data_IF_464969442685
#
_entry.id   IF_464969442685
#
_cell.length_a   1.000
_cell.length_b   1.000
_cell.length_c   1.000
_cell.angle_alpha   90.00
_cell.angle_beta   90.00
_cell.angle_gamma   90.00
#
_symmetry.space_group_name_H-M   'P 1'
#
loop_
_entity.id
_entity.type
_entity.pdbx_description
1 polymer ?
#
# COMPACT_ATOMS: atom_id res chain seq x y z
N UNK A 1 -10.34 -10.08 -0.13
CA UNK A 1 -9.75 -9.19 0.05
C UNK A 1 -8.38 -9.58 0.74
N UNK A 2 -8.68 -10.80 1.11
CA UNK A 2 -7.72 -12.26 1.71
C UNK A 2 -6.87 -12.14 0.54
N UNK A 3 -6.86 -11.88 -0.81
CA UNK A 3 -6.25 -12.34 -2.30
C UNK A 3 -5.22 -10.74 -2.23
N UNK A 4 -5.58 -9.86 -1.63
CA UNK A 4 -4.65 -8.65 -1.60
C UNK A 4 -3.78 -8.36 -0.44
N UNK A 5 -4.06 -8.94 0.82
CA UNK A 5 -3.36 -8.82 1.61
C UNK A 5 -2.02 -10.01 1.53
N UNK A 6 -2.37 -11.29 0.63
CA UNK A 6 -1.38 -12.29 0.48
C UNK A 6 -0.56 -11.67 -1.00
N UNK A 7 -0.98 -11.05 -1.22
CA UNK A 7 -0.24 -10.45 -2.86
C UNK A 7 0.55 -9.65 -2.42
N UNK A 8 0.08 -8.77 -1.99
CA UNK A 8 0.93 -7.22 -1.71
C UNK A 8 2.20 -7.95 -0.23
N UNK A 9 2.05 -9.21 0.23
CA UNK A 9 3.08 -9.32 1.28
C UNK A 9 4.10 -10.39 0.47
N UNK A 10 3.44 -11.26 -0.36
CA UNK A 10 4.93 -11.94 -1.33
C UNK A 10 5.30 -10.88 -2.53
N UNK A 11 4.56 -10.00 -2.71
CA UNK A 11 5.41 -8.77 -3.49
C UNK A 11 6.75 -8.09 -2.73
N UNK A 12 6.47 -7.61 -1.87
CA UNK A 12 7.02 -7.36 -0.77
C UNK A 12 8.02 -8.40 -0.34
N UNK A 13 8.03 -9.52 -0.19
CA UNK A 13 8.97 -10.81 -0.44
C UNK A 13 9.76 -10.64 -0.99
N UNK A 14 9.59 -10.80 -2.39
CA UNK A 14 10.25 -10.30 -3.24
C UNK A 14 11.64 -9.53 -3.52
N UNK A 15 10.70 -7.99 -2.89
CA UNK A 15 11.61 -6.99 -2.74
C UNK A 15 12.79 -7.10 -1.75
N UNK A 16 12.32 -7.56 -0.22
CA UNK A 16 13.21 -7.90 0.82
C UNK A 16 14.16 -8.80 -0.04
N UNK A 17 13.83 -10.11 -0.29
CA UNK A 17 14.97 -11.38 -1.02
C UNK A 17 16.03 -10.43 -2.23
N UNK A 18 15.32 -9.51 -2.82
CA UNK A 18 16.69 -8.98 -3.65
C UNK A 18 17.17 -8.05 -3.26
N UNK A 19 17.42 -7.43 -2.16
CA UNK A 19 17.86 -6.32 -1.18
C UNK A 19 19.08 -7.29 -0.60
N UNK A 20 18.56 -8.72 -0.25
CA UNK A 20 19.62 -9.27 0.23
C UNK A 20 20.86 -9.89 -0.34
N UNK A 21 20.39 -10.16 -1.66
CA UNK A 21 20.96 -10.55 -2.74
C UNK A 21 22.12 -9.62 -3.23
N UNK A 22 22.82 -8.83 -2.46
CA UNK A 22 23.50 -7.69 -3.45
C UNK A 22 23.40 -7.46 -4.62
N UNK A 23 22.51 -7.54 -5.09
CA UNK A 23 22.28 -7.19 -6.53
C UNK A 23 21.12 -5.87 -6.32
N UNK A 24 21.18 -4.95 -6.70
CA UNK A 24 20.88 -3.31 -6.80
C UNK A 24 19.95 -3.36 -7.57
N UNK A 25 20.10 -4.04 -8.97
CA UNK A 25 19.31 -3.71 -10.17
C UNK A 25 18.41 -4.80 -9.96
N UNK A 26 17.82 -6.15 -9.53
CA UNK A 26 16.96 -7.25 -9.38
C UNK A 26 16.14 -6.40 -8.10
N UNK A 27 17.07 -5.49 -7.11
CA UNK A 27 15.51 -5.31 -5.98
C UNK A 27 15.16 -3.55 -6.39
N UNK A 28 15.35 -2.85 -7.33
CA UNK A 28 14.89 -1.90 -8.28
C UNK A 28 13.80 -2.39 -9.18
N UNK A 29 14.35 -3.40 -9.96
CA UNK A 29 13.02 -3.79 -10.87
C UNK A 29 11.95 -4.15 -9.91
N UNK A 30 11.96 -5.08 -8.57
CA UNK A 30 11.49 -5.48 -8.13
C UNK A 30 10.29 -4.71 -7.46
N UNK A 31 11.29 -3.40 -6.99
CA UNK A 31 10.32 -2.65 -6.58
C UNK A 31 10.03 -1.48 -6.90
N UNK A 32 10.11 -1.40 -8.52
CA UNK A 32 9.50 -0.83 -9.68
C UNK A 32 7.79 -1.21 -10.01
N UNK A 33 8.02 -2.95 -9.51
CA UNK A 33 7.01 -3.34 -9.80
C UNK A 33 6.07 -3.12 -9.15
N UNK A 34 6.39 -3.50 -7.94
CA UNK A 34 4.99 -3.25 -6.39
C UNK A 34 4.70 -1.89 -6.37
N UNK A 35 5.86 -0.62 -6.50
CA UNK A 35 5.47 0.40 -6.55
C UNK A 35 4.17 1.13 -7.61
N UNK A 36 4.13 0.81 -8.60
CA UNK A 36 3.12 0.63 -9.58
C UNK A 36 2.34 0.04 -9.57
N UNK A 37 1.93 -1.16 -9.04
CA UNK A 37 0.76 -1.75 -8.54
C UNK A 37 0.26 -1.26 -7.19
N UNK A 38 0.80 -1.12 -6.48
CA UNK A 38 0.66 -0.35 -5.11
C UNK A 38 -0.02 1.29 -5.53
N UNK A 39 0.45 1.94 -6.48
CA UNK A 39 0.40 3.30 -7.02
C UNK A 39 -1.26 2.56 -7.99
N UNK A 40 -1.50 2.09 -8.45
CA UNK A 40 -3.07 1.64 -9.17
C UNK A 40 -4.05 1.17 -8.53
N UNK A 41 -3.74 0.20 -7.21
CA UNK A 41 -4.57 -0.04 -6.44
C UNK A 41 -4.69 1.20 -5.34
N UNK A 42 -4.06 2.40 -5.18
CA UNK A 42 -5.01 3.37 -4.26
C UNK A 42 -5.46 3.97 -5.22
N UNK A 43 -5.13 4.46 -6.45
CA UNK A 43 -5.52 5.61 -7.65
C UNK A 43 -7.10 5.19 -7.57
N UNK A 44 -7.18 3.51 -7.66
CA UNK A 44 -8.48 2.74 -8.21
C UNK A 44 -9.71 3.40 -6.71
N UNK A 45 -8.94 3.10 -5.41
CA UNK A 45 -9.76 3.22 -4.20
C UNK A 45 -10.13 4.56 -4.43
N UNK A 46 -9.49 5.99 -4.48
CA UNK A 46 -9.57 7.20 -4.30
C UNK A 46 -10.65 7.99 -5.30
N UNK A 47 -10.01 7.30 -6.77
CA UNK A 47 -10.86 7.75 -7.97
C UNK A 47 -12.63 7.07 -8.11
N UNK A 48 -12.36 5.96 -8.00
CA UNK A 48 -13.39 4.92 -8.00
C UNK A 48 -14.60 4.54 -6.54
N UNK A 49 -13.86 3.95 -5.25
CA UNK A 49 -14.00 3.68 -4.42
C UNK A 49 -14.94 4.57 -3.52
N UNK A 50 -13.72 5.56 -3.28
CA UNK A 50 -14.47 6.76 -2.22
C UNK A 50 -15.23 7.88 -2.64
N UNK A 51 -15.64 7.76 -3.95
CA UNK A 51 -16.57 8.82 -4.47
C UNK A 51 -18.03 8.21 -4.12
N UNK A 52 -17.92 6.61 -4.64
CA UNK A 52 -19.01 5.68 -4.40
C UNK A 52 -19.74 5.75 -2.83
N UNK A 53 -18.86 5.53 -2.26
CA UNK A 53 -19.11 5.37 -0.26
C UNK A 53 -19.71 6.46 -0.03
N UNK A 54 -18.67 7.72 -0.69
CA UNK A 54 -19.22 9.47 0.42
C UNK A 54 -20.42 9.43 -0.04
N UNK A 55 -20.92 9.06 -1.14
CA UNK A 55 -22.60 9.38 -1.74
C UNK A 55 -23.68 8.94 -1.27
N UNK A 56 -23.37 7.29 0.05
CA UNK A 56 -24.06 6.81 0.59
C UNK A 56 -24.32 6.74 1.99
N UNK A 57 -23.56 7.58 2.58
CA UNK A 57 -23.82 7.98 4.06
C UNK A 57 -22.36 9.00 4.49
N UNK A 58 -22.71 9.96 5.55
CA UNK A 58 -22.65 10.83 5.88
C UNK A 58 -21.03 10.91 6.92
N UNK A 59 -20.93 9.94 7.23
CA UNK A 59 -19.69 9.13 7.68
C UNK A 59 -18.57 8.64 7.15
N UNK A 60 -18.86 8.22 5.63
CA UNK A 60 -18.12 8.37 4.84
C UNK A 60 -16.76 8.54 4.56
N UNK A 61 -17.19 10.44 4.75
CA UNK A 61 -16.20 11.04 4.21
C UNK A 61 -15.30 11.31 4.94
N UNK A 62 -15.46 11.36 6.45
CA UNK A 62 -14.27 11.05 7.66
C UNK A 62 -13.28 10.28 7.29
N UNK A 63 -14.30 9.03 7.16
CA UNK A 63 -13.50 7.22 7.06
C UNK A 63 -12.31 7.39 5.88
N UNK A 64 -12.89 7.98 4.45
CA UNK A 64 -12.19 7.93 3.33
C UNK A 64 -10.79 9.21 3.23
N UNK A 65 -11.34 10.18 4.18
CA UNK A 65 -10.06 11.04 4.45
C UNK A 65 -8.86 10.92 5.22
N UNK A 66 -9.70 9.35 6.06
CA UNK A 66 -8.50 8.76 6.63
C UNK A 66 -7.45 7.96 6.02
N UNK A 67 -8.46 7.03 5.24
CA UNK A 67 -7.86 6.17 4.16
C UNK A 67 -6.59 6.79 3.42
N UNK A 68 -7.13 7.91 2.71
CA UNK A 68 -6.66 9.05 1.53
C UNK A 68 -4.73 9.13 2.30
N UNK A 69 -5.27 9.57 3.75
CA UNK A 69 -4.29 9.61 5.08
C UNK A 69 -2.85 8.82 5.11
N UNK A 70 -3.62 7.32 5.04
CA UNK A 70 -2.32 6.34 4.82
C UNK A 70 -2.01 6.32 4.13
N UNK A 71 -2.72 6.78 2.71
CA UNK A 71 -2.18 6.34 1.15
C UNK A 71 -0.93 7.49 1.14
N UNK A 72 -0.69 8.77 1.53
CA UNK A 72 -0.07 9.67 1.80
C UNK A 72 1.45 9.19 2.23
N UNK A 73 1.35 8.13 3.67
CA UNK A 73 2.48 7.59 4.57
C UNK A 73 3.14 6.32 3.71
N UNK A 74 1.58 5.77 3.00
CA UNK A 74 2.53 4.60 2.63
C UNK A 74 3.39 5.10 1.23
N UNK A 75 3.06 6.40 0.40
CA UNK A 75 4.25 7.11 -0.74
C UNK A 75 5.01 7.68 -0.42
N UNK A 76 5.24 8.53 1.15
CA UNK A 76 6.54 8.72 1.79
C UNK A 76 7.48 7.66 2.17
N UNK A 77 6.63 6.45 2.36
CA UNK A 77 7.71 5.11 2.59
C UNK A 77 7.94 4.70 1.57
N UNK A 78 7.68 4.66 0.31
CA UNK A 78 7.61 4.64 -1.50
C UNK A 78 9.17 5.26 -1.43
N UNK A 79 8.82 6.50 -1.52
CA UNK A 79 9.91 7.73 -1.62
C UNK A 79 11.19 7.83 -1.25
N UNK A 80 10.94 7.25 0.43
CA UNK A 80 11.74 6.88 0.76
C UNK A 80 13.26 5.36 1.05
N UNK A 81 12.00 4.55 0.03
CA UNK A 81 12.13 3.56 -0.22
C UNK A 81 13.62 3.79 -1.83
N UNK A 82 13.15 4.49 -2.46
CA UNK A 82 13.33 4.66 -3.72
C UNK A 82 15.05 4.91 -3.42
N UNK A 83 15.28 5.84 -2.34
CA UNK A 83 16.43 7.15 -2.01
C UNK A 83 17.19 6.02 -1.43
N UNK A 84 17.02 4.68 -0.63
CA UNK A 84 17.56 3.42 -0.18
C UNK A 84 18.33 2.69 -0.84
N UNK A 85 17.25 2.12 -2.04
CA UNK A 85 17.80 1.92 -2.89
C UNK A 85 19.00 2.43 -3.86
N UNK A 86 18.73 4.03 -4.27
CA UNK A 86 19.61 4.39 -5.47
C UNK A 86 21.08 4.60 -4.79
N UNK A 87 20.66 4.56 -2.92
CA UNK A 87 22.04 4.81 -2.15
C UNK A 87 22.57 3.14 -1.88
N UNK A 88 21.86 2.39 -2.49
CA UNK A 88 22.68 0.92 -2.02
C UNK A 88 22.41 0.90 -1.07
N UNK A 89 22.28 1.44 0.13
CA UNK A 89 21.58 1.47 1.55
C UNK A 89 20.66 0.25 2.19
N UNK A 90 21.32 -0.55 1.86
CA UNK A 90 20.76 -1.73 2.33
C UNK A 90 20.16 -2.23 3.51
N UNK A 91 20.84 -1.87 4.93
CA UNK A 91 20.01 -1.84 6.03
C UNK A 91 18.82 -0.75 6.17
N UNK A 92 19.26 0.23 5.60
CA UNK A 92 18.16 1.49 5.76
C UNK A 92 16.73 0.70 4.73
N UNK A 93 16.89 0.63 3.58
CA UNK A 93 16.26 -0.19 2.82
C UNK A 93 15.63 -1.62 3.18
N UNK A 94 16.15 -2.40 4.45
CA UNK A 94 15.22 -3.11 5.15
C UNK A 94 14.29 -2.88 5.84
N UNK A 95 14.86 -1.79 6.52
CA UNK A 95 14.06 -1.09 7.67
C UNK A 95 12.70 -0.25 7.13
N UNK A 96 13.06 0.40 5.78
CA UNK A 96 11.95 1.45 5.35
C UNK A 96 10.94 0.22 5.06
N UNK A 97 11.38 -0.53 4.20
CA UNK A 97 10.74 -2.05 3.49
C UNK A 97 9.77 -2.80 4.57
N UNK A 98 10.17 -2.71 6.28
CA UNK A 98 9.48 -3.51 7.38
C UNK A 98 8.21 -2.77 7.41
N UNK A 99 8.48 -1.26 7.75
CA UNK A 99 7.68 0.02 7.84
C UNK A 99 6.67 -0.28 7.41
N UNK A 100 6.90 -0.29 5.93
CA UNK A 100 6.13 -0.17 4.49
C UNK A 100 4.96 -1.45 4.32
N UNK A 101 5.60 -2.38 4.51
CA UNK A 101 4.95 -3.96 5.27
C UNK A 101 3.87 -3.80 5.85
N UNK A 102 4.57 -3.02 7.29
CA UNK A 102 3.47 -3.09 8.64
C UNK A 102 2.51 -1.85 8.29
N UNK A 103 2.61 -1.13 7.86
CA UNK A 103 1.18 0.01 7.13
C UNK A 103 0.68 -0.32 6.34
N UNK A 104 1.15 -1.35 4.84
CA UNK A 104 0.39 -1.26 4.22
C UNK A 104 -0.50 -2.83 4.48
N UNK A 105 -0.24 -3.85 4.76
CA UNK A 105 -0.91 -4.75 5.42
C UNK A 105 -1.91 -4.22 6.38
N UNK A 106 -1.64 -3.57 7.47
CA UNK A 106 -2.56 -2.74 8.34
C UNK A 106 -3.39 -2.15 7.45
N UNK A 107 -3.44 -1.35 7.08
CA UNK A 107 -4.49 -0.36 5.42
C UNK A 107 -5.36 -1.54 4.83
N UNK A 108 -4.60 -2.70 4.28
CA UNK A 108 -5.59 -3.83 3.17
C UNK A 108 -6.35 -4.19 4.42
N UNK A 109 -6.08 -4.65 5.43
CA UNK A 109 -6.78 -5.30 6.46
C UNK A 109 -7.90 -4.04 7.04
N UNK A 110 -7.90 -3.23 7.09
CA UNK A 110 -8.37 -1.83 7.08
C UNK A 110 -9.84 -1.63 6.27
N UNK A 111 -9.71 -1.76 5.47
CA UNK A 111 -10.21 -2.19 3.83
C UNK A 111 -11.95 -3.18 4.15
N UNK A 112 -11.26 -4.32 4.56
CA UNK A 112 -12.12 -5.09 5.14
C UNK A 112 -13.18 -4.73 6.20
N UNK A 113 -12.51 -4.15 7.65
CA UNK A 113 -12.67 -3.77 8.63
C UNK A 113 -14.17 -2.50 8.30
N UNK A 114 -13.40 -1.92 7.71
CA UNK A 114 -13.71 -0.37 7.71
C UNK A 114 -15.01 0.06 6.47
N UNK A 115 -14.05 -0.38 5.21
CA UNK A 115 -15.12 0.26 4.22
C UNK A 115 -15.53 -1.08 3.78
N UNK A 116 -15.60 -2.18 4.04
CA UNK A 116 -16.50 -3.30 3.28
C UNK A 116 -18.18 -3.20 3.85
N UNK A 117 -18.26 -2.88 5.62
CA UNK A 117 -19.34 -2.49 6.10
C UNK A 117 -20.35 -1.38 5.36
N UNK A 118 -19.15 -0.97 5.13
CA UNK A 118 -20.23 0.83 4.52
C UNK A 118 -20.90 0.71 2.86
N UNK A 119 -19.91 -0.21 2.54
CA UNK A 119 -20.16 -0.89 0.75
C UNK A 119 -21.86 -1.36 1.01
N UNK A 120 -22.07 -2.57 2.03
CA UNK A 120 -22.68 -3.20 2.44
C UNK A 120 -23.86 -2.69 2.95
N UNK A 121 -23.74 -1.26 3.26
CA UNK A 121 -25.39 -0.71 4.01
C UNK A 121 -26.04 0.47 2.44
N UNK A 122 -24.75 1.09 1.84
CA UNK A 122 -24.62 1.57 0.79
C UNK A 122 -25.33 0.78 -0.21
N UNK A 123 -25.23 -0.76 -0.32
CA UNK A 123 -26.26 -1.37 -1.38
C UNK A 123 -27.42 -1.95 -1.20
N UNK A 124 -27.87 -1.50 0.41
CA UNK A 124 -28.90 -2.07 1.33
C UNK A 124 -30.41 -0.70 0.57
#
# INVERSE_FOLDING_TARGET
MTDETARFDEELAEVERSLQSDDSNTAREHFTMFDAALTRYMRGEERLLFPVLERFTSLAPATTARMRSEHRSLRQLVDNMWDRIAREDKPGGLEVLSSLRSVLLLHVAKEEWVLDPLLRHASS
#
